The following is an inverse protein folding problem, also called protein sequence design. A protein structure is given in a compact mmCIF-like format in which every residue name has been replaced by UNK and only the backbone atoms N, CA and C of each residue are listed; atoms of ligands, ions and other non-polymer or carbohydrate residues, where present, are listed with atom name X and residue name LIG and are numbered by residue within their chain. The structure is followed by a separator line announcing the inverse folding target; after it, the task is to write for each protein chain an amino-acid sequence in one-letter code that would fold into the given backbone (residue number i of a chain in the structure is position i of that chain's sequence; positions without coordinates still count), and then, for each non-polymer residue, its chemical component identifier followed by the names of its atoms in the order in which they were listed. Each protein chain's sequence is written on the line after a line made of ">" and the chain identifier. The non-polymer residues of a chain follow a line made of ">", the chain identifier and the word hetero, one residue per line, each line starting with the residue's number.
data_IF_162324678245
#
_entry.id   IF_162324678245
#
_cell.length_a   1.000
_cell.length_b   1.000
_cell.length_c   1.000
_cell.angle_alpha   90.00
_cell.angle_beta   90.00
_cell.angle_gamma   90.00
#
_symmetry.space_group_name_H-M   'P 1'
#
loop_
_entity.id
_entity.type
_entity.pdbx_description
1 polymer ?
#
# COMPACT_ATOMS: atom_id res chain seq x y z
N UNK A 1 5.81 -8.00 -26.35
CA UNK A 1 5.31 -9.22 -26.06
C UNK A 1 5.71 -9.34 -24.74
N UNK A 2 5.49 -8.77 -23.81
CA UNK A 2 5.58 -9.07 -22.01
C UNK A 2 4.84 -9.29 -21.21
N UNK A 3 5.15 -10.59 -20.75
CA UNK A 3 4.13 -11.29 -20.10
C UNK A 3 4.44 -10.84 -18.57
N UNK A 4 3.08 -9.98 -18.07
CA UNK A 4 2.58 -9.86 -16.79
C UNK A 4 2.08 -10.51 -15.75
N UNK A 5 3.16 -12.09 -16.37
CA UNK A 5 2.77 -13.42 -15.55
C UNK A 5 2.47 -13.57 -13.76
N UNK A 6 2.30 -12.78 -13.06
CA UNK A 6 3.11 -12.91 -11.63
C UNK A 6 1.29 -13.00 -10.98
N UNK A 7 0.59 -11.94 -10.80
CA UNK A 7 -0.38 -12.16 -10.34
C UNK A 7 -1.67 -12.61 -10.43
N UNK A 8 -2.06 -12.97 -12.01
CA UNK A 8 -2.88 -14.23 -12.52
C UNK A 8 -2.97 -15.59 -11.96
N UNK A 9 -1.59 -16.06 -12.34
CA UNK A 9 -0.70 -17.22 -12.00
C UNK A 9 -1.13 -17.62 -10.17
N UNK A 10 -0.68 -16.63 -9.54
CA UNK A 10 -0.52 -17.02 -7.72
C UNK A 10 -1.89 -16.92 -7.56
N UNK A 11 -2.67 -16.43 -8.17
CA UNK A 11 -4.62 -16.52 -7.85
C UNK A 11 -4.86 -18.07 -8.08
N UNK A 12 -4.66 -18.58 -9.15
CA UNK A 12 -4.96 -19.51 -9.65
C UNK A 12 -4.58 -20.72 -9.16
N UNK A 13 -2.88 -20.31 -8.89
CA UNK A 13 -2.52 -21.46 -7.62
C UNK A 13 -3.25 -21.65 -6.52
N UNK A 14 -3.44 -20.33 -5.43
CA UNK A 14 -4.20 -20.33 -4.73
C UNK A 14 -5.24 -21.09 -4.37
N UNK A 15 -6.08 -20.70 -5.68
CA UNK A 15 -7.54 -21.32 -5.87
C UNK A 15 -7.44 -22.74 -5.92
N UNK A 16 -6.77 -23.23 -6.87
CA UNK A 16 -6.37 -24.62 -7.71
C UNK A 16 -5.79 -25.53 -6.01
N UNK A 17 -4.98 -25.40 -5.95
CA UNK A 17 -3.69 -25.61 -4.38
C UNK A 17 -4.70 -25.52 -2.90
N UNK A 18 -5.31 -24.69 -2.91
CA UNK A 18 -6.05 -24.45 -1.86
C UNK A 18 -7.14 -24.32 -1.66
N UNK A 19 -8.33 -24.56 -1.92
CA UNK A 19 -9.79 -24.44 -2.39
C UNK A 19 -10.31 -24.56 -1.39
N UNK A 20 -10.15 -25.36 -0.23
CA UNK A 20 -10.78 -24.77 1.43
C UNK A 20 -10.52 -23.93 1.88
N UNK A 21 -9.45 -22.53 1.78
CA UNK A 21 -9.00 -21.79 2.27
C UNK A 21 -9.49 -20.75 1.27
N UNK A 22 -8.82 -20.45 -0.12
CA UNK A 22 -9.44 -19.49 -1.08
C UNK A 22 -10.74 -19.97 -1.90
N UNK A 23 -11.36 -19.07 -2.05
CA UNK A 23 -12.35 -18.85 -3.51
C UNK A 23 -12.31 -17.48 -4.08
N UNK A 24 -12.54 -17.49 -5.31
CA UNK A 24 -12.11 -16.68 -6.62
C UNK A 24 -14.08 -16.29 -6.84
N UNK A 25 -14.15 -14.91 -6.54
CA UNK A 25 -15.73 -14.14 -7.04
C UNK A 25 -15.45 -13.43 -7.95
N UNK A 26 -15.46 -13.64 -8.87
CA UNK A 26 -14.97 -12.83 -10.32
C UNK A 26 -13.06 -11.89 -9.75
N UNK A 27 -13.49 -11.14 -9.94
CA UNK A 27 -12.14 -10.12 -9.45
C UNK A 27 -11.74 -10.28 -8.80
N UNK A 28 -12.21 -10.24 -7.20
CA UNK A 28 -11.80 -10.32 -6.02
C UNK A 28 -11.33 -11.61 -5.57
N UNK A 29 -10.47 -11.80 -4.80
CA UNK A 29 -9.94 -13.09 -4.06
C UNK A 29 -10.34 -13.26 -3.06
N UNK A 30 -10.79 -14.47 -2.01
CA UNK A 30 -11.39 -14.40 -1.05
C UNK A 30 -10.53 -15.27 -0.36
N UNK A 31 -9.75 -15.15 1.13
CA UNK A 31 -9.33 -16.02 1.89
C UNK A 31 -11.25 -16.39 3.18
N UNK A 32 -10.75 -17.63 3.75
CA UNK A 32 -12.21 -18.30 4.37
C UNK A 32 -11.39 -18.46 5.72
N UNK A 33 -12.16 -18.21 6.48
CA UNK A 33 -11.94 -18.95 7.99
C UNK A 33 -12.87 -19.26 8.64
N UNK A 34 -13.46 -20.40 9.58
CA UNK A 34 -14.01 -20.68 10.66
C UNK A 34 -13.74 -20.30 11.78
N UNK A 35 -15.42 -19.53 12.58
CA UNK A 35 -15.20 -19.10 14.00
C UNK A 35 -16.15 -19.92 14.05
N UNK A 36 -16.26 -20.43 15.17
CA UNK A 36 -17.24 -21.21 15.27
C UNK A 36 -18.31 -22.44 14.37
N UNK A 37 -19.55 -21.84 14.22
CA UNK A 37 -20.37 -22.35 12.99
C UNK A 37 -20.74 -21.34 12.24
N UNK A 38 -19.40 -20.40 12.03
CA UNK A 38 -19.39 -19.03 10.86
C UNK A 38 -18.44 -19.61 10.24
N UNK A 39 -18.71 -18.80 8.78
CA UNK A 39 -17.25 -18.87 7.90
C UNK A 39 -17.45 -17.33 7.25
N UNK A 40 -16.45 -17.08 7.79
CA UNK A 40 -16.07 -15.51 7.07
C UNK A 40 -14.89 -15.29 5.89
N UNK A 41 -15.35 -14.41 5.36
CA UNK A 41 -14.47 -13.97 3.88
C UNK A 41 -13.45 -12.73 4.64
N UNK A 42 -12.22 -12.97 3.94
CA UNK A 42 -11.19 -11.63 3.94
C UNK A 42 -10.86 -11.60 2.57
N UNK A 43 -11.28 -10.15 1.67
CA UNK A 43 -11.10 -9.78 0.54
C UNK A 43 -9.41 -9.91 0.55
N UNK A 44 -8.87 -10.62 -0.48
CA UNK A 44 -7.40 -10.74 -0.55
C UNK A 44 -7.09 -10.07 -1.78
N UNK A 45 -6.37 -9.08 -1.82
CA UNK A 45 -6.27 -7.71 -2.81
C UNK A 45 -4.25 -8.12 -3.12
N UNK A 46 -4.28 -8.84 -4.50
CA UNK A 46 -2.55 -9.07 -4.89
C UNK A 46 -2.24 -7.32 -5.85
N UNK A 47 -1.78 -6.52 -5.23
CA UNK A 47 -0.98 -5.56 -6.41
C UNK A 47 0.02 -6.00 -7.33
N UNK A 48 0.05 -6.23 -8.84
CA UNK A 48 0.50 -6.17 -9.62
C UNK A 48 1.98 -5.34 -9.67
N UNK A 49 3.56 -5.64 -10.10
CA UNK A 49 4.15 -5.54 -9.37
C UNK A 49 4.27 -4.03 -10.04
N UNK A 50 4.24 -3.54 -11.28
CA UNK A 50 4.01 -2.63 -12.11
C UNK A 50 2.92 -1.16 -11.31
N UNK A 51 2.41 -1.88 -10.13
CA UNK A 51 1.18 -0.70 -9.83
C UNK A 51 1.93 0.20 -8.58
N UNK A 52 2.53 -0.66 -7.43
CA UNK A 52 3.51 0.31 -6.38
C UNK A 52 4.74 1.19 -7.11
N UNK A 53 5.22 2.44 -6.84
CA UNK A 53 6.15 3.14 -7.17
C UNK A 53 7.28 2.14 -7.45
N UNK A 54 7.66 1.55 -6.17
CA UNK A 54 9.00 1.34 -6.04
C UNK A 54 8.82 -0.64 -5.08
N UNK A 55 9.74 -1.30 -4.77
CA UNK A 55 9.53 -2.60 -3.98
C UNK A 55 10.48 -1.77 -2.74
N UNK A 56 9.46 -2.17 -1.37
CA UNK A 56 9.88 -1.49 -0.27
C UNK A 56 11.06 -2.34 -0.02
N UNK A 57 12.34 -1.72 0.45
CA UNK A 57 13.56 -2.04 1.22
C UNK A 57 13.70 -3.60 1.75
N UNK A 58 12.02 -3.78 3.08
CA UNK A 58 12.12 -4.78 3.75
C UNK A 58 10.94 -6.04 3.07
N UNK A 59 11.05 -5.87 1.67
CA UNK A 59 10.10 -6.76 0.89
C UNK A 59 10.53 -8.10 1.15
N UNK A 60 9.95 -9.04 1.39
CA UNK A 60 10.32 -10.32 2.31
C UNK A 60 9.91 -11.51 0.92
N UNK A 61 10.48 -12.66 0.51
CA UNK A 61 10.16 -13.27 -0.51
C UNK A 61 9.04 -14.42 0.31
N UNK A 62 8.01 -14.57 0.00
CA UNK A 62 7.35 -15.68 0.66
C UNK A 62 7.63 -17.01 1.40
N UNK A 63 8.76 -17.51 0.63
CA UNK A 63 9.63 -18.48 1.30
C UNK A 63 10.48 -18.33 2.19
N UNK A 64 10.66 -16.75 2.80
CA UNK A 64 11.35 -16.62 3.78
C UNK A 64 10.52 -16.22 5.09
N UNK A 65 9.30 -16.01 4.76
CA UNK A 65 8.33 -15.47 5.92
C UNK A 65 8.39 -16.63 7.22
N UNK A 66 8.40 -16.02 8.20
CA UNK A 66 8.41 -16.48 9.64
C UNK A 66 6.58 -16.54 10.27
N UNK A 67 6.13 -17.74 10.21
CA UNK A 67 4.90 -17.68 9.99
C UNK A 67 4.44 -17.02 11.73
N UNK A 68 5.36 -17.15 12.62
CA UNK A 68 5.50 -15.65 13.88
C UNK A 68 4.91 -15.11 13.74
N UNK A 69 5.42 -14.65 12.61
CA UNK A 69 5.86 -12.94 12.35
C UNK A 69 5.46 -12.47 11.19
N UNK A 70 3.93 -11.99 10.57
CA UNK A 70 3.49 -11.75 9.53
C UNK A 70 4.02 -10.21 9.10
N UNK A 71 5.38 -10.03 8.16
CA UNK A 71 5.85 -8.75 7.56
C UNK A 71 5.02 -7.92 7.59
N UNK A 72 4.93 -6.82 7.76
CA UNK A 72 4.38 -5.52 7.32
C UNK A 72 5.12 -4.52 6.61
N UNK A 73 4.41 -3.43 5.77
CA UNK A 73 5.44 -2.56 5.00
C UNK A 73 5.57 -1.27 6.51
N UNK A 74 6.72 -1.07 5.87
CA UNK A 74 7.45 -0.13 6.90
C UNK A 74 6.72 1.19 6.94
N UNK A 75 6.46 2.23 8.04
CA UNK A 75 5.62 3.22 7.77
C UNK A 75 6.10 4.07 6.99
N UNK A 76 7.39 4.52 6.81
CA UNK A 76 7.65 5.36 5.81
C UNK A 76 7.14 4.95 4.23
N UNK A 77 7.40 3.42 3.94
CA UNK A 77 7.15 3.09 2.57
C UNK A 77 5.51 2.88 2.39
N UNK A 78 4.56 2.91 3.37
CA UNK A 78 3.76 3.16 3.73
C UNK A 78 2.94 4.56 3.18
N UNK A 79 3.41 5.63 4.48
CA UNK A 79 3.38 6.72 3.59
C UNK A 79 3.55 7.18 2.28
N UNK A 80 4.79 6.83 1.51
CA UNK A 80 5.62 7.10 0.25
C UNK A 80 4.27 6.25 -0.69
N UNK A 81 4.01 5.51 -0.81
CA UNK A 81 2.88 4.54 -1.27
C UNK A 81 1.64 5.17 -1.37
N UNK A 82 0.89 5.73 0.23
CA UNK A 82 -0.10 6.51 0.18
C UNK A 82 -0.47 7.86 -0.67
N UNK A 83 1.17 8.53 -0.39
CA UNK A 83 0.92 10.15 -0.97
C UNK A 83 0.70 9.55 -2.87
N UNK A 84 1.68 8.82 -3.15
CA UNK A 84 1.41 8.13 -4.82
C UNK A 84 0.32 7.63 -5.04
N UNK A 85 -0.44 6.94 -4.60
CA UNK A 85 -1.68 6.63 -4.59
C UNK A 85 -2.62 8.17 -4.49
N UNK A 86 -2.47 8.90 -4.21
CA UNK A 86 -3.48 9.65 -3.98
C UNK A 86 -3.72 10.68 -5.05
N UNK A 87 -2.32 10.67 -5.98
CA UNK A 87 -2.25 10.74 -7.31
C UNK A 87 -2.70 10.18 -8.44
N UNK A 88 -2.16 8.94 -8.16
CA UNK A 88 -2.84 8.47 -9.57
C UNK A 88 -4.22 7.49 -9.56
N UNK A 89 -4.87 7.23 -8.54
CA UNK A 89 -6.27 6.60 -8.21
C UNK A 89 -6.93 6.98 -9.37
N UNK A 90 -7.85 6.59 -9.83
CA UNK A 90 -9.00 7.07 -10.89
C UNK A 90 -10.05 7.23 -9.96
N UNK A 91 -10.55 7.19 -9.28
CA UNK A 91 -11.51 7.58 -8.20
C UNK A 91 -11.20 8.38 -6.99
N UNK A 92 -12.06 9.88 -7.34
CA UNK A 92 -11.85 10.90 -6.29
C UNK A 92 -11.54 10.65 -4.93
N UNK A 93 -12.57 9.81 -4.41
CA UNK A 93 -13.13 9.52 -3.13
C UNK A 93 -12.02 8.54 -2.63
N UNK A 94 -11.63 7.51 -3.22
CA UNK A 94 -9.99 6.77 -2.46
C UNK A 94 -8.67 7.84 -2.77
N UNK A 95 -8.39 8.76 -3.47
CA UNK A 95 -7.29 10.27 -3.52
C UNK A 95 -7.75 10.52 -2.25
N UNK A 96 -8.74 10.68 -1.95
CA UNK A 96 -9.14 11.94 -0.26
C UNK A 96 -8.52 10.96 0.55
N UNK A 97 -9.12 9.72 0.61
CA UNK A 97 -8.69 9.01 1.72
C UNK A 97 -7.39 8.46 1.95
N UNK A 98 -6.96 8.17 0.49
CA UNK A 98 -4.86 7.35 0.70
C UNK A 98 -4.21 8.92 1.21
N UNK A 99 -4.75 10.56 0.66
CA UNK A 99 -4.00 11.52 1.13
C UNK A 99 -4.19 11.70 2.65
N UNK A 100 -5.46 11.39 3.17
CA UNK A 100 -5.81 11.48 4.62
C UNK A 100 -4.79 10.26 5.75
N UNK A 101 -4.88 9.16 5.30
CA UNK A 101 -4.11 7.77 5.47
C UNK A 101 -2.99 7.96 5.55
N UNK A 102 -2.15 8.91 4.30
CA UNK A 102 -0.51 9.18 4.63
C UNK A 102 -0.37 10.35 5.54
N UNK A 103 -1.21 11.13 5.91
CA UNK A 103 -1.06 12.12 6.55
C UNK A 103 -1.28 11.38 8.08
N UNK A 104 -2.11 10.84 8.26
CA UNK A 104 -2.94 9.75 9.45
C UNK A 104 -1.40 9.35 9.99
N UNK A 105 -0.59 8.52 9.09
CA UNK A 105 0.45 7.65 9.46
C UNK A 105 1.70 8.68 9.72
N UNK A 106 2.03 9.91 8.99
CA UNK A 106 3.03 10.64 9.50
C UNK A 106 2.87 11.11 10.54
N UNK A 107 1.56 11.70 10.99
CA UNK A 107 1.16 12.44 12.22
C UNK A 107 1.65 11.34 13.55
N UNK A 108 0.77 10.02 13.26
CA UNK A 108 1.12 9.01 14.39
C UNK A 108 2.32 8.65 14.74
N UNK A 109 3.20 8.39 13.64
CA UNK A 109 4.35 7.60 13.71
C UNK A 109 5.74 8.77 14.08
N UNK A 110 5.48 9.63 13.39
CA UNK A 110 6.40 10.17 12.80
C UNK A 110 6.35 12.38 13.86
N UNK A 111 5.48 12.20 14.15
CA UNK A 111 4.85 13.79 14.85
C UNK A 111 5.16 14.45 14.16
N UNK A 112 4.37 14.54 12.33
CA UNK A 112 4.80 15.44 11.34
C UNK A 112 6.37 16.02 11.40
N UNK A 113 7.56 15.13 11.87
CA UNK A 113 8.93 15.23 12.21
C UNK A 113 9.28 14.56 10.30
N UNK A 114 10.49 15.71 10.15
CA UNK A 114 11.06 15.11 8.79
C UNK A 114 12.28 14.11 9.40
N UNK A 115 12.11 12.62 8.64
CA UNK A 115 13.08 11.46 8.90
C UNK A 115 13.57 11.41 6.87
N UNK A 116 14.63 10.80 7.07
CA UNK A 116 15.11 10.79 6.17
C UNK A 116 14.94 9.52 5.45
N UNK A 117 14.56 9.86 3.89
CA UNK A 117 13.96 9.24 2.65
C UNK A 117 15.09 8.89 1.90
N UNK A 118 14.91 7.39 1.63
CA UNK A 118 15.33 6.91 0.47
C UNK A 118 14.97 7.61 -1.05
N UNK A 119 16.01 7.92 -2.28
CA UNK A 119 15.51 8.40 -3.43
C UNK A 119 14.27 8.16 -3.89
N UNK A 120 14.27 6.28 -3.53
CA UNK A 120 13.16 6.00 -4.04
C UNK A 120 11.31 6.75 -2.96
N UNK A 121 11.40 6.52 -2.04
CA UNK A 121 10.48 7.18 -1.34
C UNK A 121 10.52 8.88 -1.63
N UNK A 122 11.74 9.52 -1.92
CA UNK A 122 11.24 10.93 -2.01
C UNK A 122 10.66 10.89 -3.08
N UNK A 123 11.06 10.13 -4.51
CA UNK A 123 10.16 10.40 -5.77
C UNK A 123 8.98 10.00 -5.64
N UNK A 124 8.19 9.14 -5.12
CA UNK A 124 7.13 8.40 -4.87
C UNK A 124 6.48 9.89 -3.85
N UNK A 125 6.85 10.17 -3.02
CA UNK A 125 6.61 11.42 -2.13
C UNK A 125 5.68 12.25 -2.88
N UNK A 126 7.34 13.07 -4.18
CA UNK A 126 6.98 14.09 -5.33
C UNK A 126 5.70 13.88 -5.76
N UNK A 127 5.64 12.66 -6.44
CA UNK A 127 4.73 12.47 -7.24
C UNK A 127 3.17 12.71 -7.06
N UNK A 128 3.15 12.77 -5.46
CA UNK A 128 1.83 12.83 -4.61
C UNK A 128 1.32 14.16 -4.00
N UNK A 129 2.55 14.89 -4.09
CA UNK A 129 2.75 15.77 -3.04
C UNK A 129 1.98 16.97 -2.45
N UNK A 130 1.58 17.02 -3.91
CA UNK A 130 0.28 18.63 -3.81
C UNK A 130 -1.24 17.94 -4.02
N UNK A 131 -1.42 16.82 -4.02
CA UNK A 131 -2.61 16.07 -4.20
C UNK A 131 -2.83 16.05 -2.73
N UNK A 132 -1.92 15.22 -1.67
CA UNK A 132 -1.98 15.20 -0.90
C UNK A 132 -2.54 16.17 -0.01
N UNK A 133 -1.92 17.40 -0.39
CA UNK A 133 -1.83 18.54 0.36
C UNK A 133 -3.04 19.18 0.07
N UNK A 134 -3.97 19.01 -1.03
CA UNK A 134 -5.13 19.55 -0.85
C UNK A 134 -6.11 18.61 -0.18
N UNK A 135 -6.22 17.41 -0.35
CA UNK A 135 -7.18 16.48 -0.22
C UNK A 135 -6.69 15.87 1.49
N UNK A 136 -5.65 16.39 2.02
CA UNK A 136 -5.84 15.95 3.64
C UNK A 136 -6.29 17.39 4.36
N UNK A 137 -6.50 18.60 4.08
CA UNK A 137 -6.92 19.61 4.88
C UNK A 137 -5.94 20.02 5.58
N UNK A 138 -4.31 19.99 4.66
CA UNK A 138 -3.10 20.43 5.07
C UNK A 138 -3.04 22.49 5.35
N UNK A 139 -2.73 22.61 6.19
CA UNK A 139 -2.75 24.39 6.56
C UNK A 139 -0.84 24.27 5.82
N UNK A 140 -1.07 25.74 5.51
CA UNK A 140 0.16 26.40 4.08
C UNK A 140 1.50 25.84 5.03
N UNK A 141 1.37 25.83 6.40
CA UNK A 141 2.85 26.11 6.87
C UNK A 141 3.24 24.01 7.10
N UNK A 142 2.72 23.25 6.81
CA UNK A 142 2.55 21.52 6.74
C UNK A 142 3.14 21.25 4.96
N UNK A 143 2.45 22.19 4.74
CA UNK A 143 2.47 22.15 3.36
C UNK A 143 4.06 22.26 2.64
N UNK A 144 4.75 23.65 3.51
CA UNK A 144 5.75 23.82 3.24
C UNK A 144 6.97 23.23 3.23
N UNK A 145 6.60 22.42 4.83
CA UNK A 145 7.13 21.28 5.46
C UNK A 145 7.46 20.30 4.98
N UNK A 146 6.18 19.42 4.20
CA UNK A 146 6.03 19.11 3.16
C UNK A 146 6.95 18.53 2.33
N UNK A 147 7.16 19.82 1.51
CA UNK A 147 7.98 20.30 0.23
C UNK A 147 9.64 20.22 0.49
N UNK A 148 9.79 20.53 2.03
CA UNK A 148 11.60 20.68 2.99
C UNK A 148 12.00 19.40 2.73
N UNK A 149 10.94 18.02 3.09
CA UNK A 149 11.18 16.75 3.30
C UNK A 149 11.66 16.01 2.34
N UNK A 150 11.19 16.05 0.95
CA UNK A 150 11.35 15.75 -0.05
C UNK A 150 12.65 16.01 -0.63
N UNK A 151 13.29 17.51 -0.29
CA UNK A 151 14.50 17.64 -0.53
C UNK A 151 15.74 17.86 -0.06
N UNK A 152 15.14 16.97 1.44
CA UNK A 152 16.55 17.13 2.17
C UNK A 152 17.44 16.01 1.98
#
# INVERSE_FOLDING_TARGET
>A
MWETAGEPKIRKELVSGFSHLFMKCADPLFFKYRHGNLTHLVQVDLLPQYLPPYVPTHATALSNIQTDRLPFIAPLDLIAYKVHCSSMRPCPDKRKHDAKDARMVWEVMYGLRLVPLSQAQSRAILSGLDLMAEYSDLCGWIKRRLRQWVHM
#
